data_IF_253339506290
#
_entry.id   IF_253339506290
#
_cell.length_a   1.000
_cell.length_b   1.000
_cell.length_c   1.000
_cell.angle_alpha   90.00
_cell.angle_beta   90.00
_cell.angle_gamma   90.00
#
_symmetry.space_group_name_H-M   'P 1'
#
loop_
_entity.id
_entity.type
_entity.pdbx_description
1 polymer ?
#
# COMPACT_ATOMS: atom_id res chain seq x y z
N UNK A 1 -61.68 -25.99 -12.32
CA UNK A 1 -60.73 -26.88 -12.15
C UNK A 1 -59.32 -25.55 -12.98
N UNK A 2 -58.46 -25.18 -11.92
CA UNK A 2 -57.36 -24.68 -12.61
C UNK A 2 -56.18 -25.35 -12.63
N UNK A 3 -55.50 -25.21 -13.85
CA UNK A 3 -55.11 -26.25 -14.54
C UNK A 3 -53.30 -26.34 -14.01
N UNK A 4 -53.03 -27.73 -13.35
CA UNK A 4 -52.08 -27.78 -12.54
C UNK A 4 -50.67 -27.48 -13.44
N UNK A 5 -50.71 -27.49 -14.62
CA UNK A 5 -49.79 -26.39 -15.74
C UNK A 5 -49.49 -25.33 -15.31
N UNK A 6 -50.85 -24.62 -14.84
CA UNK A 6 -50.66 -22.99 -15.64
C UNK A 6 -50.32 -22.73 -13.89
N UNK A 7 -50.49 -24.11 -12.69
CA UNK A 7 -49.59 -23.57 -11.02
C UNK A 7 -48.46 -23.60 -11.40
N UNK A 8 -47.60 -24.95 -12.23
CA UNK A 8 -46.39 -24.99 -12.04
C UNK A 8 -45.68 -23.49 -12.94
N UNK A 9 -46.01 -23.45 -14.24
CA UNK A 9 -45.34 -22.60 -14.35
C UNK A 9 -45.43 -20.75 -14.19
N UNK A 10 -46.12 -21.33 -12.72
CA UNK A 10 -46.58 -19.34 -12.19
C UNK A 10 -45.67 -19.66 -11.02
N UNK A 11 -45.59 -20.74 -10.35
CA UNK A 11 -44.01 -21.30 -9.84
C UNK A 11 -43.17 -20.81 -9.93
N UNK A 12 -42.15 -21.85 -10.90
CA UNK A 12 -41.06 -21.58 -11.51
C UNK A 12 -41.08 -20.02 -11.98
N UNK A 13 -41.99 -19.12 -12.77
CA UNK A 13 -42.34 -18.13 -13.10
C UNK A 13 -41.47 -16.66 -12.13
N UNK A 14 -41.84 -17.60 -10.55
CA UNK A 14 -41.67 -16.73 -9.06
C UNK A 14 -40.55 -17.38 -8.72
N UNK A 15 -39.85 -18.28 -8.60
CA UNK A 15 -38.73 -18.51 -8.14
C UNK A 15 -37.92 -18.09 -8.80
N UNK A 16 -38.05 -18.24 -10.33
CA UNK A 16 -37.09 -17.25 -11.49
C UNK A 16 -36.85 -15.27 -11.32
N UNK A 17 -37.95 -15.45 -10.91
CA UNK A 17 -38.09 -14.17 -10.89
C UNK A 17 -37.55 -13.37 -9.63
N UNK A 18 -37.43 -13.83 -8.14
CA UNK A 18 -36.97 -13.78 -7.48
C UNK A 18 -35.37 -13.91 -7.35
N UNK A 19 -35.18 -15.29 -7.47
CA UNK A 19 -33.37 -15.51 -8.09
C UNK A 19 -32.66 -14.55 -8.72
N UNK A 20 -33.46 -13.71 -9.64
CA UNK A 20 -33.05 -12.92 -10.70
C UNK A 20 -32.52 -11.61 -9.89
N UNK A 21 -33.70 -11.33 -8.80
CA UNK A 21 -33.69 -9.98 -7.35
C UNK A 21 -32.43 -10.26 -6.95
N UNK A 22 -32.47 -11.45 -6.27
CA UNK A 22 -31.13 -12.07 -5.16
C UNK A 22 -29.79 -11.72 -6.26
N UNK A 23 -29.66 -12.07 -7.10
CA UNK A 23 -28.41 -12.00 -8.13
C UNK A 23 -28.24 -11.16 -8.23
N UNK A 24 -28.87 -9.95 -8.91
CA UNK A 24 -29.07 -9.11 -9.02
C UNK A 24 -28.51 -7.25 -7.66
N UNK A 25 -29.11 -7.97 -6.60
CA UNK A 25 -28.67 -7.23 -5.39
C UNK A 25 -27.02 -7.89 -5.21
N UNK A 26 -26.73 -9.27 -5.00
CA UNK A 26 -25.62 -9.61 -4.36
C UNK A 26 -24.31 -8.61 -5.53
N UNK A 27 -24.79 -8.51 -7.02
CA UNK A 27 -23.67 -7.73 -7.47
C UNK A 27 -24.08 -6.31 -7.31
N UNK A 28 -24.79 -5.53 -6.77
CA UNK A 28 -24.53 -4.65 -6.42
C UNK A 28 -23.60 -4.32 -5.12
N UNK A 29 -23.52 -5.34 -4.33
CA UNK A 29 -22.38 -5.12 -3.25
C UNK A 29 -20.97 -5.81 -3.42
N UNK A 30 -20.98 -5.80 -4.61
CA UNK A 30 -19.47 -5.78 -5.03
C UNK A 30 -18.54 -4.78 -4.88
N UNK A 31 -18.80 -3.61 -4.89
CA UNK A 31 -18.20 -2.41 -5.53
C UNK A 31 -17.73 -2.09 -4.43
N UNK A 32 -16.81 -2.85 -3.47
CA UNK A 32 -15.79 -2.25 -2.75
C UNK A 32 -14.79 -1.21 -2.94
N UNK A 33 -15.42 -0.25 -3.02
CA UNK A 33 -13.76 0.63 -3.77
C UNK A 33 -12.70 0.93 -2.68
N UNK A 34 -11.60 -0.01 -2.72
CA UNK A 34 -10.53 0.50 -2.15
C UNK A 34 -10.32 1.75 -2.70
N UNK A 35 -9.91 2.57 -1.54
CA UNK A 35 -9.94 4.03 -1.18
C UNK A 35 -8.44 4.30 -1.18
N UNK A 36 -7.82 5.36 -1.43
CA UNK A 36 -7.16 6.21 -1.40
C UNK A 36 -6.68 7.11 0.45
N UNK A 37 -5.61 7.16 1.36
CA UNK A 37 -5.76 8.08 2.02
C UNK A 37 -6.25 9.52 1.72
N UNK A 38 -7.22 9.75 2.36
CA UNK A 38 -7.67 11.49 2.73
C UNK A 38 -6.65 12.43 1.66
N UNK A 39 -5.80 12.66 2.68
CA UNK A 39 -4.39 13.01 1.89
C UNK A 39 -3.76 13.24 0.48
N UNK A 40 -4.17 11.91 -0.03
CA UNK A 40 -3.35 11.22 -1.16
C UNK A 40 -4.45 11.37 -2.15
N UNK A 41 -5.85 11.29 -1.81
CA UNK A 41 -6.95 11.38 -2.81
C UNK A 41 -7.49 12.93 -3.38
N UNK A 42 -7.02 13.92 -2.24
CA UNK A 42 -7.45 15.29 -3.11
C UNK A 42 -6.79 15.94 -4.22
N UNK A 43 -5.95 15.37 -4.37
CA UNK A 43 -4.72 15.52 -5.46
C UNK A 43 -4.63 15.12 -6.80
N UNK A 44 -5.07 15.27 -7.82
CA UNK A 44 -5.24 14.67 -9.28
C UNK A 44 -3.72 14.64 -9.34
N UNK A 45 -3.52 13.12 -9.60
CA UNK A 45 -2.09 12.43 -10.11
C UNK A 45 -2.56 11.39 -11.02
N UNK A 46 -1.16 11.49 -11.76
CA UNK A 46 -1.05 10.00 -12.95
C UNK A 46 -0.87 8.78 -11.23
N UNK A 47 -1.43 7.90 -11.82
CA UNK A 47 -1.56 6.61 -10.88
C UNK A 47 -0.58 5.97 -11.86
N UNK A 48 0.04 4.99 -10.96
CA UNK A 48 0.60 3.32 -11.96
C UNK A 48 1.23 3.72 -13.22
N UNK A 49 2.16 4.95 -13.33
CA UNK A 49 3.14 5.50 -14.50
C UNK A 49 4.76 4.68 -13.22
N UNK A 50 5.09 3.87 -14.37
CA UNK A 50 6.58 2.64 -14.17
C UNK A 50 7.38 3.51 -14.04
N UNK A 51 8.33 3.47 -12.81
CA UNK A 51 9.11 4.32 -12.66
C UNK A 51 10.47 4.26 -13.54
N UNK A 52 10.72 3.62 -14.08
CA UNK A 52 11.69 3.03 -15.38
C UNK A 52 11.35 3.97 -16.94
N UNK A 53 10.13 3.92 -17.05
CA UNK A 53 9.57 5.06 -17.64
C UNK A 53 9.36 6.46 -17.68
N UNK A 54 9.70 6.99 -16.88
CA UNK A 54 9.44 8.35 -15.84
C UNK A 54 11.03 8.58 -16.29
N UNK A 55 11.67 7.64 -15.61
CA UNK A 55 13.58 7.50 -15.89
C UNK A 55 13.65 8.11 -17.14
N UNK A 56 13.78 7.23 -18.25
CA UNK A 56 14.01 7.26 -19.37
C UNK A 56 13.67 8.27 -20.00
N UNK A 57 12.14 8.34 -20.12
CA UNK A 57 11.23 10.05 -20.46
C UNK A 57 11.33 11.13 -19.51
N UNK A 58 12.55 11.83 -18.99
CA UNK A 58 11.90 12.65 -17.97
C UNK A 58 11.18 14.35 -18.61
N UNK A 59 11.57 14.65 -19.66
CA UNK A 59 11.06 15.74 -20.09
C UNK A 59 9.67 15.48 -19.98
N UNK A 60 8.90 14.45 -20.27
CA UNK A 60 7.41 14.55 -20.76
C UNK A 60 6.96 14.05 -19.06
N UNK A 61 7.39 13.68 -18.28
CA UNK A 61 6.74 13.65 -16.89
C UNK A 61 6.75 14.96 -16.36
N UNK A 62 7.80 16.27 -17.05
CA UNK A 62 8.04 17.36 -15.78
C UNK A 62 6.95 17.78 -15.74
N UNK A 63 6.99 18.40 -14.40
CA UNK A 63 5.68 19.28 -13.53
C UNK A 63 4.23 18.47 -13.93
N UNK A 64 4.53 17.04 -14.04
CA UNK A 64 3.12 16.12 -13.91
C UNK A 64 3.06 15.55 -12.33
N UNK A 65 1.97 15.84 -11.90
CA UNK A 65 1.75 14.89 -10.64
C UNK A 65 1.91 13.64 -10.54
N UNK A 66 2.59 12.86 -10.07
CA UNK A 66 2.42 11.41 -9.88
C UNK A 66 2.55 10.90 -8.17
N UNK A 67 1.59 9.60 -8.62
CA UNK A 67 1.54 9.11 -7.25
C UNK A 67 2.93 7.57 -7.28
N UNK A 68 3.60 8.20 -6.05
CA UNK A 68 4.79 6.94 -6.00
C UNK A 68 4.83 6.76 -4.68
N UNK A 69 5.26 5.75 -3.95
CA UNK A 69 6.03 4.85 -2.80
C UNK A 69 6.74 4.44 -2.42
N UNK A 70 7.05 3.80 -1.33
CA UNK A 70 8.48 2.92 -1.49
C UNK A 70 8.67 3.04 0.48
N UNK A 71 10.10 2.23 0.31
CA UNK A 71 9.85 2.32 1.56
C UNK A 71 11.44 3.60 1.74
N UNK A 72 11.19 4.04 2.60
CA UNK A 72 12.43 5.14 3.32
C UNK A 72 13.81 4.67 3.11
N UNK A 73 14.87 4.91 2.86
CA UNK A 73 15.86 4.60 3.28
C UNK A 73 16.98 6.00 3.85
N UNK A 74 16.30 6.99 3.52
CA UNK A 74 17.31 8.10 4.87
C UNK A 74 16.37 9.43 4.61
N UNK A 75 15.90 10.50 5.36
CA UNK A 75 15.81 11.53 5.64
C UNK A 75 16.41 12.41 6.30
N UNK A 76 16.48 13.71 6.05
CA UNK A 76 17.08 14.59 6.42
C UNK A 76 16.13 15.89 6.27
N UNK A 77 16.38 16.50 7.46
CA UNK A 77 15.62 17.88 7.68
C UNK A 77 16.74 19.03 6.88
N UNK A 78 16.51 19.58 6.04
CA UNK A 78 17.35 20.93 5.55
C UNK A 78 16.45 22.08 5.48
N UNK A 79 17.29 23.20 4.91
CA UNK A 79 16.72 24.61 4.30
C UNK A 79 15.72 24.66 3.63
N UNK A 80 15.89 23.39 2.24
CA UNK A 80 14.56 23.52 1.50
C UNK A 80 13.73 22.80 2.28
N UNK A 81 13.83 22.38 3.75
CA UNK A 81 12.57 21.29 3.86
C UNK A 81 12.78 19.56 3.90
N UNK A 82 11.71 19.16 4.09
CA UNK A 82 12.46 17.80 4.10
C UNK A 82 12.43 17.12 3.07
N UNK A 83 13.61 16.24 2.94
CA UNK A 83 14.42 15.63 1.88
C UNK A 83 13.94 14.37 2.25
N UNK A 84 13.47 13.19 1.25
CA UNK A 84 13.33 11.59 1.53
C UNK A 84 14.46 10.93 0.07
N UNK A 85 15.19 10.22 0.79
CA UNK A 85 15.74 9.28 -0.18
C UNK A 85 14.63 8.01 -0.35
N UNK A 86 14.31 7.46 -1.17
CA UNK A 86 13.27 6.54 -1.26
C UNK A 86 13.14 5.59 -2.07
N UNK A 87 13.22 4.10 -2.12
CA UNK A 87 13.59 2.82 -2.98
C UNK A 87 11.66 2.76 -2.92
N UNK A 88 12.26 2.81 -4.79
CA UNK A 88 10.79 2.70 -4.94
C UNK A 88 9.80 1.40 -4.53
N UNK A 89 8.58 1.39 -4.82
CA UNK A 89 8.11 -0.03 -4.96
C UNK A 89 6.54 0.32 -5.23
N UNK A 90 6.16 -0.66 -6.27
CA UNK A 90 4.64 -0.83 -6.63
C UNK A 90 3.65 -0.21 -5.13
N UNK A 91 2.26 0.19 -5.86
CA UNK A 91 1.37 0.54 -5.38
C UNK A 91 0.29 -0.61 -5.15
N UNK A 92 -0.02 -0.78 -4.14
CA UNK A 92 -1.89 -1.47 -4.49
C UNK A 92 -2.87 -0.48 -4.77
N UNK A 93 -3.73 -1.31 -5.03
CA UNK A 93 -5.03 0.05 -5.27
C UNK A 93 -5.49 0.75 -4.02
N UNK A 94 -5.05 0.48 -2.83
CA UNK A 94 -4.81 1.18 -1.66
C UNK A 94 -3.89 2.62 -1.53
N UNK A 95 -2.70 2.76 -2.25
CA UNK A 95 -1.66 3.48 -2.35
C UNK A 95 -0.39 2.56 -1.50
N UNK A 96 -0.52 1.54 -0.85
CA UNK A 96 0.04 1.06 0.25
C UNK A 96 1.64 0.24 -0.40
N UNK A 97 2.91 0.84 -0.37
CA UNK A 97 3.84 -0.19 -1.06
C UNK A 97 3.99 -1.50 -0.62
N UNK A 98 3.70 -1.86 -1.62
CA UNK A 98 4.33 -3.44 -1.74
C UNK A 98 5.34 -3.78 -1.39
N UNK A 99 5.71 -4.53 -0.56
CA UNK A 99 7.69 -4.87 -0.29
C UNK A 99 7.69 -5.90 -1.08
N UNK A 100 8.63 -5.66 -2.26
CA UNK A 100 9.44 -7.03 -2.38
C UNK A 100 11.00 -6.93 -2.50
N UNK A 101 11.59 -8.22 -3.41
CA UNK A 101 12.79 -8.32 -3.10
C UNK A 101 13.18 -7.55 -4.45
N UNK A 102 12.74 -7.05 -5.41
CA UNK A 102 13.13 -6.29 -6.52
C UNK A 102 13.47 -5.03 -6.32
N UNK A 103 14.43 -4.42 -6.80
CA UNK A 103 14.62 -2.90 -6.75
C UNK A 103 14.63 -2.19 -8.13
N UNK A 104 13.48 -1.15 -8.45
CA UNK A 104 13.33 -0.66 -9.44
C UNK A 104 14.38 0.60 -9.59
N UNK A 105 14.58 1.30 -8.47
CA UNK A 105 15.58 2.30 -8.17
C UNK A 105 15.34 3.17 -7.02
N UNK A 106 15.97 4.10 -6.90
CA UNK A 106 15.69 5.06 -5.63
C UNK A 106 15.19 6.36 -6.28
N UNK A 107 14.41 6.99 -5.09
CA UNK A 107 14.19 8.43 -6.01
C UNK A 107 14.28 9.69 -4.76
N UNK A 108 14.38 10.93 -5.10
CA UNK A 108 14.24 12.16 -3.96
C UNK A 108 13.08 12.59 -3.87
N UNK A 109 12.27 12.81 -3.17
CA UNK A 109 11.07 13.56 -2.61
C UNK A 109 11.77 14.72 -1.90
N UNK A 110 11.23 15.71 -1.91
CA UNK A 110 11.46 16.89 -1.12
C UNK A 110 9.89 17.52 -0.66
N UNK A 111 10.08 17.73 0.33
CA UNK A 111 8.71 18.28 1.38
C UNK A 111 8.76 19.72 1.78
N UNK A 112 8.42 20.67 1.18
CA UNK A 112 7.97 22.05 1.77
C UNK A 112 7.93 22.14 3.31
N UNK A 113 6.97 21.36 3.83
CA UNK A 113 6.97 21.55 5.35
C UNK A 113 7.89 20.66 5.75
N UNK A 114 7.67 21.02 7.32
CA UNK A 114 8.78 19.98 8.10
C UNK A 114 8.28 18.98 8.70
N UNK A 115 8.93 17.78 8.24
CA UNK A 115 8.04 16.60 8.70
C UNK A 115 9.67 15.42 9.73
N UNK A 116 9.19 15.39 10.98
CA UNK A 116 10.27 14.84 11.63
C UNK A 116 10.57 13.60 11.28
N UNK A 117 12.13 13.35 10.85
CA UNK A 117 13.11 12.38 10.55
C UNK A 117 13.07 10.94 11.24
N UNK A 118 12.73 11.80 12.94
CA UNK A 118 12.44 10.40 13.85
C UNK A 118 11.43 10.01 13.82
N UNK A 119 10.33 10.14 13.00
CA UNK A 119 9.25 9.83 12.50
C UNK A 119 9.11 9.26 11.41
N UNK A 120 9.47 9.70 10.41
CA UNK A 120 10.06 9.20 9.33
C UNK A 120 10.78 8.72 8.88
N UNK A 121 11.88 7.92 9.80
CA UNK A 121 12.77 7.41 10.01
C UNK A 121 12.87 6.30 8.91
N UNK A 122 14.23 5.83 8.56
CA UNK A 122 14.47 4.69 7.96
C UNK A 122 13.56 3.52 7.72
N UNK A 123 13.50 2.76 6.48
CA UNK A 123 12.62 1.26 7.15
C UNK A 123 10.98 1.68 7.04
N UNK A 124 10.32 3.29 7.23
CA UNK A 124 9.45 3.33 7.34
C UNK A 124 8.39 3.27 5.65
N UNK A 125 7.33 3.16 5.31
CA UNK A 125 6.76 2.85 4.31
C UNK A 125 5.86 4.31 3.92
N UNK A 126 5.93 5.36 3.07
CA UNK A 126 5.63 6.34 2.88
C UNK A 126 4.92 6.13 1.22
N UNK A 127 4.03 7.03 0.89
CA UNK A 127 3.29 7.11 -0.37
C UNK A 127 2.99 8.60 -0.59
N UNK A 128 3.56 8.97 -1.44
CA UNK A 128 4.06 10.60 -2.21
C UNK A 128 2.63 10.96 -3.24
N UNK A 129 2.45 12.04 -3.01
CA UNK A 129 1.65 12.73 -4.55
C UNK A 129 2.63 13.84 -4.44
N UNK A 130 3.07 14.15 -5.80
CA UNK A 130 4.20 15.22 -6.17
C UNK A 130 4.08 15.63 -7.65
N UNK A 131 4.47 16.88 -7.28
CA UNK A 131 5.30 17.18 -8.97
C UNK A 131 6.34 15.90 -9.38
N UNK A 132 6.56 15.73 -10.58
CA UNK A 132 8.06 15.45 -11.02
C UNK A 132 8.84 16.45 -11.00
N UNK A 133 9.85 17.16 -11.47
CA UNK A 133 10.75 17.91 -11.58
C UNK A 133 12.05 17.99 -12.27
N UNK A 134 12.34 16.30 -12.96
CA UNK A 134 13.07 15.47 -13.37
C UNK A 134 14.38 14.76 -12.42
N UNK A 135 15.74 14.69 -13.19
CA UNK A 135 16.82 14.38 -12.61
C UNK A 135 17.32 14.63 -11.47
N UNK A 136 17.55 14.58 -10.31
CA UNK A 136 18.98 15.19 -9.48
C UNK A 136 19.79 14.26 -9.33
N UNK A 137 21.13 14.89 -9.69
CA UNK A 137 22.18 14.13 -9.54
C UNK A 137 22.74 14.19 -7.64
N UNK A 138 23.21 12.51 -7.45
CA UNK A 138 23.44 12.47 -6.46
C UNK A 138 24.20 11.07 -6.75
N UNK A 139 24.50 10.35 -5.17
CA UNK A 139 25.26 9.25 -4.99
C UNK A 139 24.45 8.34 -3.92
N UNK A 140 24.31 7.19 -4.14
CA UNK A 140 23.93 6.11 -3.57
C UNK A 140 25.38 5.20 -2.47
N UNK A 141 25.29 5.69 -1.70
CA UNK A 141 27.21 5.24 -1.16
C UNK A 141 27.98 6.03 -1.75
N UNK A 142 28.80 5.38 -2.22
CA UNK A 142 30.00 5.58 -3.63
C UNK A 142 29.50 6.18 -4.78
N UNK A 143 28.86 5.68 -5.18
CA UNK A 143 28.27 5.73 -6.51
C UNK A 143 27.40 6.46 -7.14
N UNK A 144 27.67 7.39 -8.03
CA UNK A 144 27.17 8.17 -8.70
C UNK A 144 25.46 7.83 -9.19
N UNK A 145 25.00 8.47 -9.31
CA UNK A 145 22.90 8.19 -9.33
C UNK A 145 22.59 9.32 -9.09
N UNK A 146 21.57 9.38 -10.99
CA UNK A 146 20.85 10.34 -11.12
C UNK A 146 19.42 9.61 -10.68
N UNK A 147 19.05 10.79 -9.17
CA UNK A 147 17.86 10.29 -8.75
C UNK A 147 16.35 11.06 -9.52
N UNK A 148 15.13 10.35 -9.93
CA UNK A 148 14.09 10.68 -10.18
C UNK A 148 13.78 12.18 -8.97
N UNK A 149 13.34 12.85 -9.13
CA UNK A 149 12.84 14.50 -8.00
C UNK A 149 11.80 14.63 -8.41
N UNK A 150 11.31 14.35 -6.47
CA UNK A 150 9.47 14.73 -6.54
C UNK A 150 9.28 15.89 -5.73
N UNK A 151 8.71 16.58 -5.92
CA UNK A 151 8.40 17.85 -5.22
C UNK A 151 6.85 17.73 -4.42
N UNK A 152 6.92 17.23 -3.03
CA UNK A 152 5.43 16.67 -2.46
C UNK A 152 4.95 17.72 -2.61
N UNK A 153 3.17 17.22 -2.82
CA UNK A 153 2.08 18.02 -2.86
C UNK A 153 1.31 17.49 -1.73
N UNK A 154 1.41 16.11 -0.88
CA UNK A 154 1.16 15.34 0.13
C UNK A 154 2.01 14.19 0.41
N UNK A 155 1.92 13.90 1.47
CA UNK A 155 2.66 12.52 2.20
C UNK A 155 1.58 11.58 2.81
N UNK A 156 2.09 10.26 2.89
CA UNK A 156 1.44 9.64 3.90
C UNK A 156 1.81 8.50 4.45
N UNK A 157 2.59 8.38 5.72
CA UNK A 157 2.87 8.14 6.56
C UNK A 157 2.47 6.71 7.05
N UNK A 158 2.78 5.41 6.33
CA UNK A 158 1.86 3.82 7.44
C UNK A 158 2.09 3.78 8.46
N UNK A 159 1.51 2.92 9.65
CA UNK A 159 1.68 2.62 10.67
C UNK A 159 2.46 1.55 10.22
N UNK A 160 3.66 1.37 11.37
CA UNK A 160 4.44 0.45 11.62
C UNK A 160 3.43 -0.96 11.34
N UNK A 161 3.48 -1.63 10.66
CA UNK A 161 2.43 -3.01 10.98
C UNK A 161 3.82 -4.36 12.35
N UNK A 162 2.87 -3.70 13.19
CA UNK A 162 3.72 -4.84 14.51
C UNK A 162 3.08 -6.54 14.26
N UNK A 163 4.16 -7.44 13.52
CA UNK A 163 4.29 -8.82 13.48
C UNK A 163 3.34 -9.04 14.72
N UNK A 164 2.14 -8.99 15.45
CA UNK A 164 2.07 -9.93 16.51
C UNK A 164 1.93 -11.12 16.22
N UNK A 165 3.25 -11.46 16.78
CA UNK A 165 3.58 -13.23 16.70
C UNK A 165 2.59 -13.57 17.45
N UNK A 166 1.01 -13.50 16.85
CA UNK A 166 0.18 -14.41 17.56
C UNK A 166 0.79 -16.12 17.68
N UNK A 167 1.00 -16.22 18.77
CA UNK A 167 1.63 -17.50 19.30
C UNK A 167 0.50 -18.31 19.17
N UNK A 168 0.09 -19.07 18.42
CA UNK A 168 -0.97 -20.16 17.74
C UNK A 168 -0.54 -21.39 18.98
N UNK A 169 -1.26 -21.62 20.12
CA UNK A 169 -0.54 -22.61 21.07
C UNK A 169 -1.03 -23.50 20.62
N UNK A 170 -0.25 -24.39 20.29
CA UNK A 170 -0.09 -25.82 18.83
C UNK A 170 -1.30 -26.30 19.78
N UNK A 171 -2.18 -27.43 18.59
CA UNK A 171 -2.85 -28.14 19.52
C UNK A 171 -2.52 -29.42 20.20
N UNK A 172 -1.52 -29.54 20.33
CA UNK A 172 -0.86 -30.25 21.25
C UNK A 172 -0.67 -29.98 22.84
N UNK A 173 -1.64 -28.96 23.18
CA UNK A 173 -2.19 -28.75 23.99
C UNK A 173 -3.10 -29.65 25.03
N UNK A 174 -4.04 -30.32 23.61
CA UNK A 174 -5.35 -30.64 24.04
C UNK A 174 -4.75 -32.35 24.12
N UNK A 175 -4.00 -32.99 23.76
CA UNK A 175 -3.83 -34.53 24.39
C UNK A 175 -2.48 -34.57 24.78
N UNK A 176 -2.94 -34.43 26.27
CA UNK A 176 -2.37 -35.45 27.62
C UNK A 176 -1.40 -35.32 27.77
N UNK A 177 -0.22 -34.22 28.11
CA UNK A 177 1.12 -34.06 28.75
C UNK A 177 0.83 -34.28 30.83
N UNK A 178 1.78 -34.95 31.42
CA UNK A 178 1.78 -35.82 32.61
C UNK A 178 2.37 -34.11 33.03
N UNK A 179 1.65 -33.46 34.06
CA UNK A 179 1.91 -32.48 34.94
C UNK A 179 3.54 -32.01 35.80
N UNK A 180 4.07 -32.68 35.21
CA UNK A 180 5.73 -32.87 35.96
C UNK A 180 6.50 -31.89 34.80
N UNK A 181 6.69 -31.89 34.04
CA UNK A 181 7.18 -30.94 32.91
C UNK A 181 7.63 -29.84 33.28
N UNK A 182 7.07 -29.02 34.40
CA UNK A 182 6.99 -27.24 34.50
C UNK A 182 8.27 -27.52 35.39
N UNK A 183 9.01 -27.83 35.90
CA UNK A 183 10.12 -27.95 36.77
C UNK A 183 11.74 -27.59 36.15
N UNK A 184 11.65 -27.47 35.18
CA UNK A 184 12.71 -26.91 34.25
C UNK A 184 12.48 -26.04 32.69
N UNK A 185 12.34 -25.19 33.25
CA UNK A 185 12.72 -24.04 32.05
C UNK A 185 13.86 -23.33 32.27
N UNK A 186 14.95 -22.45 31.68
CA UNK A 186 15.87 -22.06 32.27
C UNK A 186 15.81 -20.16 32.13
N UNK A 187 15.44 -19.90 33.41
CA UNK A 187 15.70 -17.97 33.41
C UNK A 187 16.34 -17.95 32.66
N UNK A 188 16.70 -17.40 31.80
CA UNK A 188 17.26 -16.53 30.89
C UNK A 188 17.04 -14.79 31.56
N UNK A 189 17.72 -14.31 31.59
CA UNK A 189 17.58 -12.53 31.91
C UNK A 189 18.40 -12.09 30.33
#
# INVERSE_FOLDING_TARGET
MLNIKEHIDFLKKLLQSHFTKTLALIFLFLFGCASLPKPLQDIPALRDVPFRVVKENPDKYRDVSLLWGGKITNCSNTQEGTVFEILYLPLDREGYPEERDDSEGRFIVISKNFLDCAVYSKGRLLTVVGKFKGLKEGKIDTMPYSFPFIEAQATYLWKKRHREYYWHPSLWFWYGYPPWYFEYGPRWW
#
